data_IF_236358021468
#
_entry.id   IF_236358021468
#
_cell.length_a   1.000
_cell.length_b   1.000
_cell.length_c   1.000
_cell.angle_alpha   90.00
_cell.angle_beta   90.00
_cell.angle_gamma   90.00
#
_symmetry.space_group_name_H-M   'P 1'
#
loop_
_entity.id
_entity.type
_entity.pdbx_description
1 polymer ?
#
# COMPACT_ATOMS: atom_id res chain seq x y z
N UNK A 1 -2.15 -12.41 5.16
CA UNK A 1 -1.22 -12.83 3.88
C UNK A 1 -0.06 -11.49 4.11
N UNK A 2 1.39 -11.97 4.41
CA UNK A 2 2.37 -10.89 4.79
C UNK A 2 2.60 -9.66 3.71
N UNK A 3 2.82 -8.64 4.37
CA UNK A 3 3.37 -7.68 3.32
C UNK A 3 4.59 -8.37 2.32
N UNK A 4 5.22 -9.37 2.63
CA UNK A 4 6.04 -10.32 2.16
C UNK A 4 4.47 -11.24 1.37
N UNK A 5 4.12 -11.94 1.68
CA UNK A 5 2.98 -12.42 0.87
C UNK A 5 2.15 -12.10 -0.26
N UNK A 6 1.76 -11.04 -0.34
CA UNK A 6 1.56 -9.97 -0.98
C UNK A 6 2.55 -9.65 -2.13
N UNK A 7 4.00 -9.25 -1.88
CA UNK A 7 5.23 -9.46 -2.59
C UNK A 7 5.84 -10.56 -2.88
N UNK A 8 5.60 -11.45 -2.41
CA UNK A 8 6.46 -12.45 -2.33
C UNK A 8 5.72 -13.77 -2.67
N UNK A 9 4.51 -13.59 -3.34
CA UNK A 9 4.35 -14.77 -4.48
C UNK A 9 4.88 -15.51 -4.91
N UNK A 10 6.87 -14.83 -5.25
CA UNK A 10 7.68 -15.67 -5.06
C UNK A 10 8.63 -15.22 -4.05
N UNK A 11 8.79 -16.18 -3.54
CA UNK A 11 9.97 -15.97 -1.89
C UNK A 11 10.64 -15.29 -1.71
N UNK A 12 10.62 -14.76 -0.14
CA UNK A 12 11.80 -14.35 0.92
C UNK A 12 11.00 -13.96 1.88
N UNK A 13 11.29 -14.04 3.29
CA UNK A 13 11.34 -14.13 4.78
C UNK A 13 12.34 -13.21 5.49
N UNK A 14 11.95 -11.86 5.88
CA UNK A 14 13.21 -11.22 6.60
C UNK A 14 12.28 -10.70 7.92
N UNK A 15 12.74 -11.52 8.66
CA UNK A 15 11.93 -10.40 10.17
C UNK A 15 13.15 -9.54 10.61
N UNK A 16 12.79 -7.93 10.95
CA UNK A 16 13.36 -7.15 11.46
C UNK A 16 13.17 -6.38 12.36
N UNK A 17 13.16 -6.28 13.42
CA UNK A 17 12.45 -6.31 14.99
C UNK A 17 12.87 -4.44 15.30
N UNK A 18 11.83 -3.97 15.57
CA UNK A 18 11.53 -2.63 15.93
C UNK A 18 10.84 -2.16 16.87
N UNK A 19 11.20 -2.22 17.96
CA UNK A 19 9.82 -1.96 19.17
C UNK A 19 10.70 -1.16 20.48
N UNK A 20 10.95 -0.33 20.16
CA UNK A 20 11.68 0.68 20.92
C UNK A 20 11.34 2.29 21.33
N UNK A 21 9.85 2.53 22.45
CA UNK A 21 9.77 3.16 23.21
C UNK A 21 8.56 3.56 23.86
N UNK A 22 8.32 3.22 25.19
CA UNK A 22 7.62 3.40 25.83
C UNK A 22 7.94 3.64 27.17
N UNK A 23 8.62 4.75 27.53
CA UNK A 23 8.98 5.32 28.84
C UNK A 23 8.17 6.47 29.63
N UNK A 24 7.36 6.33 30.65
CA UNK A 24 6.76 6.81 31.94
C UNK A 24 6.86 8.38 31.47
N UNK A 25 5.66 9.26 32.13
CA UNK A 25 5.81 9.01 33.64
C UNK A 25 4.53 9.82 34.61
N UNK A 26 4.06 9.25 35.40
CA UNK A 26 2.99 10.45 36.28
C UNK A 26 3.68 11.43 36.70
N UNK A 27 2.87 13.12 36.51
CA UNK A 27 2.82 13.98 37.57
C UNK A 27 1.71 14.70 37.78
N UNK A 28 1.53 14.75 39.31
CA UNK A 28 0.00 15.54 39.27
C UNK A 28 0.59 17.08 39.60
N UNK A 29 -0.02 17.84 38.94
CA UNK A 29 0.31 19.30 39.36
C UNK A 29 -0.96 20.23 39.00
N UNK A 30 -1.50 20.06 40.04
CA UNK A 30 -2.67 21.32 40.28
C UNK A 30 -2.02 22.69 40.34
N UNK A 31 -2.42 23.58 39.69
CA UNK A 31 -2.43 24.59 39.92
C UNK A 31 -3.60 25.63 38.69
N UNK A 32 -5.01 25.96 39.41
CA UNK A 32 -5.58 26.97 38.73
C UNK A 32 -5.47 28.36 38.59
N UNK A 33 -4.82 28.67 37.34
CA UNK A 33 -5.83 30.00 37.17
C UNK A 33 -6.88 30.66 37.44
N UNK A 34 -7.51 31.25 38.33
CA UNK A 34 -8.87 31.89 37.88
C UNK A 34 -8.92 32.77 36.80
N UNK A 35 -9.45 32.93 35.41
CA UNK A 35 -9.70 33.16 34.56
C UNK A 35 -11.43 33.10 34.59
N UNK A 36 -12.04 34.62 34.65
CA UNK A 36 -13.62 34.23 34.23
C UNK A 36 -13.55 34.82 33.14
N UNK A 37 -13.60 33.35 32.53
CA UNK A 37 -14.62 32.96 31.12
C UNK A 37 -16.02 33.33 31.23
N UNK A 38 -16.50 33.56 30.48
CA UNK A 38 -18.38 34.29 30.63
C UNK A 38 -18.67 32.94 29.64
N UNK A 39 -17.87 31.85 29.39
CA UNK A 39 -18.49 30.51 28.70
C UNK A 39 -19.53 29.82 29.05
N UNK A 40 -20.27 29.19 28.64
CA UNK A 40 -21.40 28.29 29.13
C UNK A 40 -20.10 26.97 29.64
N UNK A 41 -20.74 26.34 30.74
CA UNK A 41 -19.95 25.16 31.43
C UNK A 41 -20.75 23.80 30.36
N UNK A 42 -21.53 23.91 29.79
CA UNK A 42 -21.94 22.86 29.18
C UNK A 42 -21.21 22.72 27.42
N UNK A 43 -21.03 23.67 26.76
CA UNK A 43 -20.08 24.13 25.94
C UNK A 43 -18.29 23.66 26.05
N UNK A 44 -18.23 23.37 27.27
CA UNK A 44 -16.79 23.44 28.00
C UNK A 44 -16.90 21.91 28.04
N UNK A 45 -18.04 21.16 28.50
CA UNK A 45 -17.82 19.58 29.01
C UNK A 45 -18.03 19.07 27.07
N UNK A 46 -18.76 19.88 26.13
CA UNK A 46 -19.21 19.28 24.85
C UNK A 46 -17.79 19.15 23.78
N UNK A 47 -17.01 20.11 24.37
CA UNK A 47 -15.77 20.79 23.13
C UNK A 47 -14.67 19.63 23.51
N UNK A 48 -14.94 19.30 25.27
CA UNK A 48 -13.57 18.62 26.10
C UNK A 48 -13.93 17.18 25.69
N UNK A 49 -15.43 16.58 25.49
CA UNK A 49 -15.80 15.31 25.05
C UNK A 49 -15.07 15.13 23.58
N UNK A 50 -15.40 15.80 22.88
CA UNK A 50 -15.01 15.96 21.05
C UNK A 50 -13.42 15.91 21.25
N UNK A 51 -12.98 16.59 22.41
CA UNK A 51 -11.34 16.50 22.28
C UNK A 51 -10.78 15.47 22.39
N UNK A 52 -11.59 14.62 23.35
CA UNK A 52 -10.71 13.09 24.09
C UNK A 52 -11.50 12.17 22.66
N UNK A 53 -12.59 12.31 21.79
CA UNK A 53 -12.99 11.54 20.75
C UNK A 53 -12.12 11.59 19.50
N UNK A 54 -11.56 13.06 19.02
CA UNK A 54 -10.39 13.17 18.12
C UNK A 54 -8.95 12.75 18.77
N UNK A 55 -8.82 12.72 19.79
CA UNK A 55 -7.50 11.55 20.60
C UNK A 55 -7.58 10.35 20.34
N UNK A 56 -8.84 9.87 20.58
CA UNK A 56 -9.56 8.49 19.97
C UNK A 56 -8.94 7.94 18.53
N UNK A 57 -9.39 9.22 17.88
CA UNK A 57 -9.46 8.59 16.57
C UNK A 57 -8.12 9.12 15.60
N UNK A 58 -7.04 9.61 16.54
CA UNK A 58 -5.95 9.81 15.82
C UNK A 58 -5.18 8.15 16.62
N UNK A 59 -5.30 7.93 17.74
CA UNK A 59 -5.36 6.49 18.12
C UNK A 59 -5.54 5.50 17.33
N UNK A 60 -6.81 5.47 17.17
CA UNK A 60 -7.00 4.13 16.02
C UNK A 60 -6.33 4.24 14.67
N UNK A 61 -6.07 5.86 14.15
CA UNK A 61 -5.65 5.61 13.01
C UNK A 61 -4.27 5.11 12.65
N UNK A 62 -3.52 5.86 13.89
CA UNK A 62 -1.89 5.38 14.12
C UNK A 62 -1.88 4.17 14.26
N UNK A 63 -3.04 3.04 15.17
CA UNK A 63 -2.78 1.63 14.98
C UNK A 63 -3.35 0.93 13.84
N UNK A 64 -4.01 1.95 13.00
CA UNK A 64 -4.28 0.99 11.34
C UNK A 64 -2.96 1.33 10.43
N UNK A 65 -1.99 2.60 10.99
CA UNK A 65 -1.35 3.12 10.48
C UNK A 65 -0.31 1.98 10.12
N UNK A 66 -0.23 1.43 11.44
CA UNK A 66 0.86 0.40 11.93
C UNK A 66 0.84 -1.28 11.66
N UNK A 67 -0.43 -1.16 11.88
CA UNK A 67 -0.93 -2.30 11.09
C UNK A 67 -0.83 -2.76 9.87
N UNK A 68 -1.20 -1.69 9.20
CA UNK A 68 -1.37 -1.87 7.96
C UNK A 68 0.63 -1.58 7.05
N UNK A 69 1.73 -0.90 7.90
CA UNK A 69 2.81 -0.96 7.70
C UNK A 69 3.88 -1.63 7.95
N UNK A 70 3.82 -2.59 9.46
CA UNK A 70 4.79 -2.92 10.01
C UNK A 70 4.88 -4.08 10.46
N UNK A 71 3.14 -5.05 10.93
CA UNK A 71 3.49 -5.67 11.80
C UNK A 71 2.27 -6.98 11.45
N UNK A 72 1.51 -6.89 11.04
CA UNK A 72 0.64 -8.22 11.15
C UNK A 72 -0.64 -8.44 9.29
N UNK A 73 -0.23 -8.60 7.97
CA UNK A 73 -1.13 -8.68 7.01
C UNK A 73 -2.00 -10.21 7.61
N UNK A 74 -2.28 -10.71 8.62
CA UNK A 74 -3.18 -11.23 9.37
C UNK A 74 -4.66 -10.76 9.38
N UNK A 75 -4.41 -9.45 10.03
CA UNK A 75 -4.95 -8.22 10.51
C UNK A 75 -5.59 -7.49 9.43
N UNK A 76 -6.74 -7.53 8.96
CA UNK A 76 -7.12 -6.67 8.10
C UNK A 76 -7.19 -5.43 8.16
N UNK A 77 -7.12 -4.23 7.60
CA UNK A 77 -7.30 -2.92 7.95
C UNK A 77 -9.30 -2.74 8.34
N UNK A 78 -9.24 -2.20 9.44
CA UNK A 78 -10.72 -1.61 10.18
C UNK A 78 -10.62 -0.57 10.48
N UNK A 79 -11.44 0.22 9.63
CA UNK A 79 -11.91 1.31 9.61
C UNK A 79 -12.71 1.62 10.95
N UNK A 80 -13.35 0.88 11.23
CA UNK A 80 -15.02 0.68 12.53
C UNK A 80 -14.36 1.43 13.78
N UNK A 81 -13.30 1.45 14.32
CA UNK A 81 -12.93 2.35 15.62
C UNK A 81 -12.45 3.55 14.81
N UNK A 82 -11.54 3.77 13.76
CA UNK A 82 -12.27 5.23 13.41
C UNK A 82 -13.18 6.17 13.06
N UNK A 83 -14.14 5.40 12.23
CA UNK A 83 -15.24 5.91 12.24
C UNK A 83 -16.54 6.09 13.33
N UNK A 84 -16.18 5.41 14.47
CA UNK A 84 -17.02 5.31 15.79
C UNK A 84 -16.41 6.81 16.27
N UNK A 85 -14.89 7.04 16.02
CA UNK A 85 -14.63 8.04 17.02
C UNK A 85 -15.06 9.48 16.43
N UNK A 86 -14.72 8.83 15.11
CA UNK A 86 -15.59 10.70 14.35
C UNK A 86 -16.41 10.89 14.52
N UNK A 87 -17.54 9.56 14.34
CA UNK A 87 -18.69 9.89 14.64
C UNK A 87 -19.20 10.55 16.12
N UNK A 88 -18.70 10.34 17.05
CA UNK A 88 -19.09 10.65 18.55
C UNK A 88 -18.28 12.34 18.44
N UNK A 89 -17.31 12.63 18.11
CA UNK A 89 -16.95 13.58 17.96
C UNK A 89 -17.47 14.65 17.50
N UNK A 90 -17.85 14.67 16.13
CA UNK A 90 -19.44 15.14 15.38
C UNK A 90 -20.63 15.38 16.34
N UNK A 91 -20.66 14.37 16.92
CA UNK A 91 -22.07 14.67 17.96
C UNK A 91 -21.79 15.07 18.89
N UNK A 92 -20.50 15.33 19.37
CA UNK A 92 -20.54 16.17 21.16
C UNK A 92 -20.01 17.83 20.23
N UNK A 93 -19.61 17.80 18.88
CA UNK A 93 -19.17 19.49 18.52
C UNK A 93 -21.13 19.72 18.19
N UNK A 94 -21.67 18.80 17.72
CA UNK A 94 -23.21 19.38 17.56
C UNK A 94 -23.81 19.74 18.32
N UNK A 95 -23.78 18.99 19.71
CA UNK A 95 -24.21 19.02 20.79
C UNK A 95 -23.89 20.80 22.02
N UNK A 96 -22.76 21.80 20.81
CA UNK A 96 -22.14 23.48 20.77
C UNK A 96 -23.11 24.41 20.63
N UNK A 97 -23.64 25.22 22.01
CA UNK A 97 -24.53 26.43 21.63
C UNK A 97 -23.19 27.68 21.22
N UNK A 98 -23.20 27.99 20.24
CA UNK A 98 -22.69 28.98 19.51
C UNK A 98 -23.22 30.31 20.35
N UNK A 99 -24.33 30.89 20.52
CA UNK A 99 -24.74 31.72 20.86
C UNK A 99 -24.36 32.09 22.18
N UNK A 100 -24.27 31.05 23.33
CA UNK A 100 -23.58 30.96 24.94
C UNK A 100 -21.96 30.77 24.68
N UNK A 101 -21.28 31.20 23.63
CA UNK A 101 -19.86 30.53 23.31
C UNK A 101 -18.87 31.41 23.99
N UNK A 102 -17.76 31.40 24.55
CA UNK A 102 -16.96 32.83 24.63
C UNK A 102 -16.39 32.70 23.38
N UNK A 103 -14.90 33.69 23.07
CA UNK A 103 -14.54 33.44 21.66
C UNK A 103 -13.42 32.62 22.04
N UNK A 104 -12.97 32.01 23.27
CA UNK A 104 -12.14 30.94 23.50
C UNK A 104 -12.66 29.68 22.88
N UNK A 105 -14.23 29.32 23.55
CA UNK A 105 -14.75 28.25 22.95
C UNK A 105 -14.87 28.07 21.30
N UNK A 106 -14.92 29.09 20.81
CA UNK A 106 -15.39 29.20 19.30
C UNK A 106 -14.37 29.27 18.83
N UNK A 107 -13.17 29.78 19.11
CA UNK A 107 -10.90 29.37 18.72
C UNK A 107 -11.49 27.69 18.99
N UNK A 108 -11.81 26.95 19.82
CA UNK A 108 -11.38 25.83 19.89
C UNK A 108 -12.73 24.77 19.47
N UNK A 109 -13.76 25.09 19.30
CA UNK A 109 -14.76 24.41 17.97
C UNK A 109 -14.19 24.41 17.22
N UNK A 110 -13.94 25.96 16.20
CA UNK A 110 -13.19 25.68 14.59
C UNK A 110 -12.16 24.87 14.62
N UNK A 111 -10.79 24.73 15.94
CA UNK A 111 -9.72 24.02 15.68
C UNK A 111 -10.55 22.78 15.66
N UNK A 112 -11.32 21.91 16.28
CA UNK A 112 -12.01 21.07 16.24
C UNK A 112 -12.58 20.60 15.25
N UNK A 113 -13.24 21.31 15.01
CA UNK A 113 -13.80 20.91 13.27
C UNK A 113 -13.12 20.49 12.16
N UNK A 114 -11.57 21.34 12.33
CA UNK A 114 -10.59 21.16 11.10
C UNK A 114 -9.89 19.54 11.52
N UNK A 115 -9.74 19.39 12.97
CA UNK A 115 -9.68 18.26 13.10
C UNK A 115 -10.28 17.02 12.54
N UNK A 116 -11.56 17.08 12.89
CA UNK A 116 -12.80 16.14 12.32
C UNK A 116 -12.35 16.09 11.30
N UNK A 117 -12.32 17.03 10.27
CA UNK A 117 -12.27 17.28 8.67
C UNK A 117 -11.09 16.25 8.54
N UNK A 118 -10.26 16.54 8.78
CA UNK A 118 -8.94 16.14 8.86
C UNK A 118 -9.18 14.31 9.24
N UNK A 119 -9.62 13.97 10.04
CA UNK A 119 -9.54 12.41 10.50
C UNK A 119 -10.54 12.13 9.39
N UNK A 120 -11.91 12.59 9.22
CA UNK A 120 -12.53 12.26 7.89
C UNK A 120 -11.81 11.88 6.28
N UNK A 121 -11.10 13.01 6.02
CA UNK A 121 -10.04 12.97 5.08
C UNK A 121 -9.28 11.68 5.05
N UNK A 122 -8.43 11.06 6.40
CA UNK A 122 -7.66 10.21 6.84
C UNK A 122 -8.49 8.73 6.85
N UNK A 123 -9.81 8.60 7.37
CA UNK A 123 -10.40 8.28 6.97
C UNK A 123 -10.81 7.12 5.62
N UNK A 124 -10.80 8.21 5.01
CA UNK A 124 -10.84 7.87 3.35
C UNK A 124 -10.13 7.36 2.75
N UNK A 125 -8.76 8.00 3.27
CA UNK A 125 -7.88 7.34 2.68
C UNK A 125 -7.40 5.72 3.11
N UNK A 126 -7.66 5.36 4.49
CA UNK A 126 -7.63 4.25 4.87
C UNK A 126 -8.98 3.33 4.10
N UNK A 127 -10.02 3.79 3.91
CA UNK A 127 -10.91 2.93 2.97
C UNK A 127 -10.24 2.67 1.42
N UNK A 128 -9.37 3.36 1.06
CA UNK A 128 -9.07 3.13 -0.24
C UNK A 128 -7.75 2.14 -0.36
N UNK A 129 -7.10 2.31 1.10
CA UNK A 129 -6.29 1.35 1.21
C UNK A 129 -6.39 -0.01 1.12
N UNK A 130 -7.56 -0.34 2.00
CA UNK A 130 -8.26 -1.39 2.01
C UNK A 130 -8.76 -2.16 1.00
N UNK A 131 -9.36 -1.37 -0.04
CA UNK A 131 -10.03 -1.77 -0.91
C UNK A 131 -8.41 -2.06 -2.03
N UNK A 132 -7.51 -1.14 -2.05
CA UNK A 132 -7.07 -1.78 -3.00
C UNK A 132 -5.93 -2.96 -2.19
N UNK A 133 -5.74 -3.23 -1.25
CA UNK A 133 -4.93 -4.35 -0.33
C UNK A 133 -5.84 -5.75 -0.36
N UNK A 134 -7.43 -5.48 -1.34
CA UNK A 134 -7.93 -6.66 -0.73
C UNK A 134 -8.31 -6.78 -2.21
N UNK A 135 -7.61 -6.01 -3.38
CA UNK A 135 -8.11 -6.54 -4.69
C UNK A 135 -6.21 -7.23 -5.11
N UNK A 136 -5.59 -6.34 -4.47
CA UNK A 136 -4.19 -7.43 -4.33
C UNK A 136 -3.89 -8.96 -4.05
N UNK A 137 -4.91 -8.88 -2.44
CA UNK A 137 -5.07 -10.56 -2.07
C UNK A 137 -6.17 -11.22 -2.89
N UNK A 138 -6.91 -10.82 -3.44
CA UNK A 138 -7.93 -11.09 -5.06
C UNK A 138 -7.01 -11.45 -6.20
N UNK A 139 -5.96 -10.92 -6.44
CA UNK A 139 -4.77 -10.99 -7.81
C UNK A 139 -3.95 -11.99 -7.28
N UNK A 140 -3.67 -12.42 -6.00
CA UNK A 140 -2.65 -13.63 -5.65
C UNK A 140 -3.37 -14.71 -5.67
N UNK A 141 -5.16 -14.67 -5.41
CA UNK A 141 -5.60 -15.83 -5.24
C UNK A 141 -6.00 -16.49 -6.65
N UNK A 142 -6.16 -15.02 -7.79
CA UNK A 142 -6.24 -15.45 -8.95
C UNK A 142 -4.63 -16.32 -9.63
N UNK A 143 -3.64 -15.75 -9.35
CA UNK A 143 -2.49 -15.79 -10.50
C UNK A 143 -2.26 -17.22 -9.58
N UNK A 144 -2.05 -17.76 -8.49
CA UNK A 144 -1.75 -19.16 -7.73
C UNK A 144 -3.13 -19.90 -8.78
N UNK A 145 -4.30 -19.72 -8.78
CA UNK A 145 -5.05 -20.69 -10.08
C UNK A 145 -4.69 -20.23 -11.14
N UNK A 146 -3.68 -19.56 -11.03
CA UNK A 146 -3.23 -19.68 -13.48
C UNK A 146 -4.45 -18.92 -13.93
N UNK A 147 -4.99 -18.05 -13.44
CA UNK A 147 -5.49 -17.02 -14.02
C UNK A 147 -5.36 -15.53 -14.12
N UNK A 148 -4.04 -15.67 -14.92
CA UNK A 148 -3.66 -14.07 -14.71
C UNK A 148 -3.74 -13.00 -15.40
N UNK A 149 -4.83 -13.11 -16.39
CA UNK A 149 -5.43 -12.00 -16.62
C UNK A 149 -6.58 -11.40 -15.77
N UNK A 150 -7.53 -12.47 -15.08
CA UNK A 150 -8.37 -11.61 -13.42
C UNK A 150 -7.03 -11.29 -12.65
N UNK A 151 -6.41 -11.94 -13.02
CA UNK A 151 -5.16 -11.19 -11.71
C UNK A 151 -4.75 -10.06 -12.21
N UNK A 152 -3.97 -10.13 -13.32
CA UNK A 152 -4.34 -8.54 -14.00
C UNK A 152 -5.47 -7.28 -13.57
N UNK A 153 -6.48 -7.40 -13.96
CA UNK A 153 -7.25 -6.88 -13.87
C UNK A 153 -7.60 -6.53 -12.40
N UNK A 154 -7.16 -7.34 -11.37
CA UNK A 154 -7.44 -7.00 -10.20
C UNK A 154 -6.29 -6.27 -9.53
N UNK A 155 -4.97 -6.27 -9.98
CA UNK A 155 -3.97 -5.46 -9.91
C UNK A 155 -4.65 -4.27 -10.43
N UNK A 156 -4.78 -3.69 -11.72
CA UNK A 156 -4.88 -2.43 -12.41
C UNK A 156 -6.47 -1.37 -11.18
N UNK A 157 -7.71 -2.75 -10.56
CA UNK A 157 -8.43 -1.84 -9.48
C UNK A 157 -7.27 -1.60 -8.53
N UNK A 158 -6.39 -2.38 -7.60
CA UNK A 158 -5.58 -2.07 -7.04
C UNK A 158 -4.93 -0.59 -7.34
N UNK A 159 -4.44 -0.55 -8.25
CA UNK A 159 -3.66 0.67 -8.67
C UNK A 159 -4.69 2.06 -9.36
N UNK A 160 -5.48 1.45 -9.21
CA UNK A 160 -6.53 3.08 -8.86
C UNK A 160 -6.47 3.50 -7.67
N UNK A 161 -6.98 2.07 -6.47
CA UNK A 161 -7.05 2.56 -5.19
C UNK A 161 -6.37 2.97 -4.53
N UNK A 162 -4.62 2.67 -4.67
CA UNK A 162 -3.76 3.20 -4.48
C UNK A 162 -3.48 4.62 -4.78
N UNK A 163 -3.72 4.91 -5.66
CA UNK A 163 -3.55 6.17 -6.44
C UNK A 163 -4.70 7.97 -6.11
N UNK A 164 -5.90 6.93 -5.91
CA UNK A 164 -6.70 7.70 -5.17
C UNK A 164 -6.75 8.13 -3.70
N UNK A 165 -6.02 7.11 -2.90
CA UNK A 165 -5.83 6.98 -1.52
C UNK A 165 -4.37 7.85 -1.34
N UNK A 166 -3.36 8.28 -2.42
CA UNK A 166 -2.25 9.48 -2.51
C UNK A 166 -2.72 10.13 -2.69
N UNK A 167 -4.16 10.80 -3.70
CA UNK A 167 -5.05 12.23 -3.83
C UNK A 167 -5.33 12.44 -2.79
N UNK A 168 -6.06 11.85 -1.73
CA UNK A 168 -6.77 11.80 -0.88
C UNK A 168 -5.75 12.84 0.80
N UNK A 169 -4.47 11.32 0.76
CA UNK A 169 -3.29 12.00 1.29
C UNK A 169 -3.10 13.58 1.18
N UNK A 170 -3.33 13.96 0.10
CA UNK A 170 -2.54 14.99 -0.36
C UNK A 170 -3.48 16.18 -0.01
N UNK A 171 -5.07 16.19 0.33
CA UNK A 171 -6.04 16.63 1.06
C UNK A 171 -5.69 16.83 2.43
N UNK A 172 -5.80 15.14 2.92
CA UNK A 172 -5.25 15.21 4.55
C UNK A 172 -4.25 15.90 5.03
N UNK A 173 -3.17 16.11 4.12
CA UNK A 173 -1.85 16.76 4.30
C UNK A 173 -2.32 18.21 4.02
N UNK A 174 -3.26 18.77 3.28
CA UNK A 174 -3.69 19.69 3.56
C UNK A 174 -4.55 20.57 4.67
N UNK A 175 -5.45 19.86 5.05
CA UNK A 175 -5.64 19.63 6.07
C UNK A 175 -5.17 19.56 7.80
N UNK A 176 -3.77 19.19 7.68
CA UNK A 176 -3.13 19.10 8.71
C UNK A 176 -2.50 20.68 9.32
N UNK A 177 -2.05 20.93 7.40
CA UNK A 177 -1.63 22.24 7.21
C UNK A 177 -1.73 22.88 8.16
N UNK A 178 -3.26 23.00 8.41
CA UNK A 178 -4.07 24.21 8.38
C UNK A 178 -4.93 24.01 10.04
N UNK A 179 -3.71 23.33 10.82
CA UNK A 179 -4.54 22.88 12.45
C UNK A 179 -3.88 23.90 13.26
N UNK A 180 -4.22 24.19 14.17
CA UNK A 180 -3.15 24.88 15.22
C UNK A 180 -2.44 24.11 15.97
N UNK A 181 -1.66 23.20 16.19
CA UNK A 181 -1.17 22.27 16.86
C UNK A 181 -0.53 22.87 18.24
N UNK A 182 -0.84 24.31 18.76
CA UNK A 182 -0.66 24.77 19.56
C UNK A 182 -1.97 24.78 20.34
N UNK A 183 -3.02 24.69 19.96
CA UNK A 183 -4.74 24.31 20.36
C UNK A 183 -4.51 23.37 20.67
N UNK A 184 -4.04 22.07 20.27
CA UNK A 184 -4.35 20.28 20.61
C UNK A 184 -3.45 20.53 21.75
N UNK A 185 -1.81 20.90 22.07
CA UNK A 185 -1.05 20.97 23.58
C UNK A 185 -1.55 21.28 24.46
N UNK A 186 -2.65 22.45 24.45
CA UNK A 186 -3.10 23.34 25.22
C UNK A 186 -4.34 22.37 26.15
N UNK A 187 -5.23 21.50 25.12
CA UNK A 187 -6.06 20.56 25.67
C UNK A 187 -5.13 18.70 26.27
N UNK A 188 -3.95 18.97 26.08
CA UNK A 188 -3.48 17.71 26.18
C UNK A 188 -3.80 16.73 25.13
N UNK A 189 -4.08 17.05 24.19
CA UNK A 189 -4.39 16.12 23.02
C UNK A 189 -3.22 16.23 21.90
N UNK A 190 -2.46 14.68 22.44
CA UNK A 190 -1.34 14.27 21.48
C UNK A 190 -2.07 13.57 20.16
N UNK A 191 -1.77 14.67 18.70
CA UNK A 191 -2.03 14.50 17.79
C UNK A 191 -1.03 12.78 16.82
N UNK A 192 -1.52 11.81 17.03
CA UNK A 192 -0.27 10.39 17.09
C UNK A 192 0.30 10.12 15.98
N UNK A 193 -0.46 11.09 14.56
CA UNK A 193 0.02 11.45 13.47
C UNK A 193 0.63 12.59 12.85
N UNK A 194 1.61 12.93 12.52
CA UNK A 194 3.01 13.90 12.04
C UNK A 194 2.87 13.68 10.47
N UNK A 195 3.11 14.97 9.89
CA UNK A 195 3.21 15.43 8.89
C UNK A 195 4.19 14.00 7.94
N UNK A 196 5.44 13.81 9.02
CA UNK A 196 5.83 12.83 8.20
C UNK A 196 5.54 11.61 7.92
N UNK A 197 4.41 11.05 9.14
CA UNK A 197 3.69 9.85 8.96
C UNK A 197 3.02 9.91 7.57
N UNK A 198 2.08 11.39 7.22
CA UNK A 198 1.44 11.52 6.11
C UNK A 198 2.28 11.19 4.90
N UNK A 199 3.54 11.88 4.81
CA UNK A 199 4.46 11.65 3.39
C UNK A 199 4.73 10.39 3.47
N UNK A 200 5.54 9.77 4.63
CA UNK A 200 5.79 8.14 4.61
C UNK A 200 4.43 7.55 4.43
N UNK A 201 3.05 7.28 4.55
CA UNK A 201 1.83 7.11 3.80
C UNK A 201 1.74 6.85 2.48
N UNK A 202 1.90 8.61 1.46
CA UNK A 202 1.76 8.78 0.37
C UNK A 202 3.03 7.96 -0.40
N UNK A 203 4.26 7.75 0.45
CA UNK A 203 5.42 6.89 -0.45
C UNK A 203 4.85 5.23 -0.40
N UNK A 204 3.99 5.10 0.36
CA UNK A 204 3.40 3.67 0.79
C UNK A 204 2.76 3.55 -0.76
N UNK A 205 1.83 4.46 -0.62
CA UNK A 205 0.48 4.44 -1.90
C UNK A 205 1.17 4.16 -3.33
N UNK A 206 2.31 5.20 -3.35
CA UNK A 206 3.00 5.23 -4.66
C UNK A 206 3.85 3.58 -4.61
N UNK A 207 4.07 3.36 -4.16
CA UNK A 207 5.38 2.20 -4.30
C UNK A 207 4.42 1.38 -4.29
N UNK A 208 2.82 0.79 -3.74
CA UNK A 208 2.10 0.14 -4.05
C UNK A 208 1.46 0.31 -5.57
N UNK A 209 1.29 1.70 -5.97
CA UNK A 209 0.37 1.93 -7.31
C UNK A 209 1.49 1.43 -8.87
N UNK A 210 2.85 1.91 -8.12
CA UNK A 210 4.19 1.06 -9.38
C UNK A 210 4.12 0.14 -9.15
N UNK A 211 3.91 -0.89 -7.65
CA UNK A 211 4.30 -2.43 -8.02
C UNK A 211 2.87 -3.14 -9.07
N UNK A 212 1.87 -2.83 -8.65
CA UNK A 212 0.61 -3.45 -9.37
C UNK A 212 0.43 -2.85 -10.89
N UNK A 213 1.00 -1.69 -11.18
CA UNK A 213 0.77 -1.38 -12.15
C UNK A 213 1.95 -2.40 -13.69
N UNK A 214 3.30 -2.64 -12.43
CA UNK A 214 3.92 -3.40 -13.28
C UNK A 214 4.19 -4.55 -13.44
N UNK A 215 3.25 -4.77 -12.00
CA UNK A 215 2.97 -6.44 -12.16
C UNK A 215 1.70 -6.90 -13.02
N UNK A 216 0.98 -5.73 -13.35
CA UNK A 216 -0.27 -6.63 -14.95
C UNK A 216 0.63 -6.75 -16.08
N UNK A 217 1.77 -5.81 -16.20
CA UNK A 217 2.52 -6.51 -17.42
C UNK A 217 3.18 -7.88 -17.31
N UNK A 218 3.72 -7.83 -16.25
CA UNK A 218 4.18 -9.09 -15.70
C UNK A 218 3.51 -10.19 -16.05
N UNK A 219 2.24 -10.34 -15.46
CA UNK A 219 0.94 -11.25 -15.67
C UNK A 219 0.23 -11.66 -17.13
N UNK A 220 0.29 -10.47 -17.75
CA UNK A 220 0.39 -10.13 -18.95
C UNK A 220 1.53 -11.44 -19.86
N UNK A 221 2.60 -11.17 -19.52
CA UNK A 221 3.64 -11.93 -19.96
C UNK A 221 3.74 -13.05 -19.80
N UNK A 222 3.31 -13.53 -18.63
CA UNK A 222 3.52 -15.24 -17.95
C UNK A 222 2.36 -15.73 -18.94
N UNK A 223 1.14 -15.17 -19.09
CA UNK A 223 -0.04 -15.37 -20.07
C UNK A 223 0.93 -16.23 -21.39
N UNK A 224 1.04 -15.14 -21.73
CA UNK A 224 1.84 -15.17 -22.99
C UNK A 224 2.97 -16.66 -22.40
N UNK A 225 3.51 -16.89 -21.70
CA UNK A 225 5.02 -17.34 -21.90
C UNK A 225 4.19 -18.81 -21.38
N UNK A 226 2.93 -19.16 -20.79
CA UNK A 226 1.80 -20.50 -20.66
C UNK A 226 1.75 -20.93 -21.99
N UNK A 227 1.04 -19.87 -22.87
CA UNK A 227 0.76 -20.00 -24.43
C UNK A 227 1.51 -20.56 -24.68
N UNK A 228 2.80 -20.32 -25.16
CA UNK A 228 4.14 -20.20 -25.78
C UNK A 228 4.42 -21.96 -25.74
N UNK A 229 3.99 -22.60 -23.98
CA UNK A 229 4.82 -23.64 -23.77
C UNK A 229 3.47 -24.71 -24.51
N UNK A 230 2.37 -24.16 -24.08
CA UNK A 230 1.06 -25.44 -24.48
C UNK A 230 1.14 -25.70 -25.64
N UNK A 231 1.36 -24.33 -26.54
CA UNK A 231 1.42 -24.60 -28.55
C UNK A 231 2.93 -25.49 -28.68
N UNK A 232 3.95 -25.56 -27.90
CA UNK A 232 5.19 -26.70 -28.06
C UNK A 232 4.10 -28.09 -28.10
N UNK A 233 3.31 -28.18 -26.98
CA UNK A 233 2.88 -29.56 -26.34
C UNK A 233 2.24 -29.79 -28.03
N UNK A 234 1.47 -28.90 -28.15
CA UNK A 234 0.61 -28.84 -29.31
C UNK A 234 0.91 -29.45 -31.12
N UNK A 235 2.77 -29.26 -31.19
CA UNK A 235 3.39 -29.02 -31.88
C UNK A 235 3.23 -27.87 -33.09
N UNK A 236 2.53 -26.80 -32.24
CA UNK A 236 2.32 -25.33 -32.93
C UNK A 236 3.71 -24.58 -32.91
N UNK A 237 4.70 -24.83 -33.20
CA UNK A 237 6.02 -24.53 -33.41
C UNK A 237 5.81 -22.76 -33.54
N UNK A 238 5.42 -22.98 -34.82
CA UNK A 238 5.74 -21.33 -35.63
C UNK A 238 4.80 -20.12 -34.42
N UNK A 239 3.74 -20.95 -33.68
CA UNK A 239 2.98 -20.47 -32.80
C UNK A 239 3.27 -20.08 -31.62
N UNK A 240 3.86 -21.04 -31.02
CA UNK A 240 4.71 -20.84 -29.60
C UNK A 240 5.80 -19.65 -30.18
N UNK A 241 6.98 -19.84 -31.11
CA UNK A 241 7.43 -18.88 -31.38
C UNK A 241 7.12 -17.52 -31.25
N UNK A 242 5.96 -17.39 -31.46
CA UNK A 242 5.17 -15.76 -31.66
C UNK A 242 4.84 -15.69 -30.20
N UNK A 243 4.43 -16.83 -29.52
CA UNK A 243 3.90 -16.21 -27.77
C UNK A 243 5.03 -15.92 -27.21
N UNK A 244 5.88 -16.80 -27.16
CA UNK A 244 7.72 -16.33 -26.99
C UNK A 244 7.61 -14.57 -26.79
N UNK A 245 7.94 -14.38 -28.24
CA UNK A 245 8.19 -13.43 -28.38
C UNK A 245 7.09 -12.30 -27.74
N UNK A 246 5.75 -12.20 -27.57
CA UNK A 246 5.28 -11.53 -26.85
C UNK A 246 4.86 -11.44 -25.76
N UNK A 247 5.69 -13.00 -24.84
CA UNK A 247 5.75 -12.76 -23.54
C UNK A 247 6.96 -11.78 -23.25
N UNK A 248 8.67 -12.47 -23.98
CA UNK A 248 9.68 -11.30 -23.92
C UNK A 248 9.37 -9.18 -24.13
N UNK A 249 8.84 -9.40 -25.31
CA UNK A 249 8.03 -7.74 -25.18
C UNK A 249 7.41 -7.63 -23.82
N UNK A 250 6.31 -8.25 -23.26
CA UNK A 250 5.46 -7.83 -22.34
C UNK A 250 6.25 -7.98 -20.62
N UNK A 251 7.26 -8.58 -20.91
CA UNK A 251 8.07 -8.56 -20.06
C UNK A 251 9.02 -7.32 -20.05
N UNK A 252 9.71 -7.42 -20.59
CA UNK A 252 10.31 -6.20 -21.10
C UNK A 252 9.83 -4.77 -20.30
N UNK A 253 8.42 -4.34 -20.65
CA UNK A 253 7.78 -3.31 -20.48
C UNK A 253 7.71 -3.26 -18.50
N UNK A 254 7.16 -4.66 -18.24
CA UNK A 254 7.43 -4.61 -16.88
C UNK A 254 8.54 -4.65 -16.14
N UNK A 255 9.68 -5.27 -16.52
CA UNK A 255 10.87 -5.10 -16.64
C UNK A 255 11.76 -3.72 -16.06
N UNK A 256 11.11 -2.89 -17.32
CA UNK A 256 11.61 -1.33 -17.03
C UNK A 256 11.10 -0.82 -16.07
N UNK A 257 9.35 -0.93 -15.53
CA UNK A 257 8.85 -0.37 -14.61
C UNK A 257 9.62 -0.68 -13.32
N UNK A 258 9.68 -1.91 -13.05
CA UNK A 258 10.17 -2.39 -12.00
C UNK A 258 11.58 -1.75 -11.35
N UNK A 259 12.41 -1.57 -12.85
CA UNK A 259 13.73 -0.69 -12.74
C UNK A 259 13.72 0.37 -12.22
N UNK A 260 12.76 1.40 -12.81
CA UNK A 260 12.87 2.61 -12.99
C UNK A 260 11.88 3.06 -11.77
N UNK A 261 11.57 1.95 -10.86
CA UNK A 261 10.79 2.51 -9.41
C UNK A 261 12.12 1.86 -8.89
N UNK A 262 12.90 1.09 -8.71
CA UNK A 262 13.69 1.16 -7.80
C UNK A 262 14.41 2.01 -7.35
N UNK A 263 14.88 3.34 -8.19
CA UNK A 263 15.37 4.50 -6.98
C UNK A 263 14.27 5.59 -7.07
N UNK A 264 13.17 5.39 -7.40
CA UNK A 264 11.64 5.85 -7.03
C UNK A 264 11.33 5.63 -6.04
N UNK A 265 10.82 4.30 -5.22
CA UNK A 265 10.45 3.94 -4.51
C UNK A 265 11.63 3.91 -2.52
N UNK A 266 10.75 4.08 -1.90
CA UNK A 266 11.82 4.10 -0.66
C UNK A 266 12.58 3.17 -0.03
N UNK A 267 13.35 3.30 0.65
CA UNK A 267 14.42 1.98 0.79
C UNK A 267 13.87 0.94 1.17
N UNK A 268 12.94 0.72 1.75
CA UNK A 268 12.16 -0.26 2.56
C UNK A 268 11.62 -1.37 1.33
N UNK A 269 11.14 -0.59 0.03
CA UNK A 269 10.49 -1.41 -0.86
C UNK A 269 11.42 -1.44 -1.68
N UNK A 270 12.67 -0.85 -2.33
CA UNK A 270 14.05 -0.82 -3.30
C UNK A 270 14.03 -2.54 -3.64
N UNK A 271 14.39 -3.39 -2.66
CA UNK A 271 14.44 -4.68 -2.31
C UNK A 271 13.99 -5.57 -3.15
N UNK A 272 12.61 -5.49 -3.62
CA UNK A 272 11.54 -6.00 -3.69
C UNK A 272 11.11 -5.84 -5.28
N UNK A 273 11.86 -4.37 -5.75
CA UNK A 273 11.49 -4.17 -7.26
C UNK A 273 12.90 -4.61 -8.07
N UNK A 274 14.15 -4.88 -6.87
CA UNK A 274 15.44 -5.72 -7.67
C UNK A 274 14.94 -6.90 -7.91
N UNK A 275 13.98 -7.37 -7.33
CA UNK A 275 13.89 -9.18 -6.93
C UNK A 275 13.22 -9.14 -8.04
N UNK A 276 12.15 -8.27 -8.37
CA UNK A 276 10.98 -8.29 -9.87
C UNK A 276 12.20 -8.19 -10.79
N UNK A 277 12.70 -6.43 -10.89
CA UNK A 277 13.45 -6.76 -12.18
C UNK A 277 14.73 -8.13 -12.31
N UNK A 278 15.30 -8.57 -11.26
CA UNK A 278 15.76 -9.54 -11.74
C UNK A 278 14.84 -11.20 -11.72
N UNK A 279 13.36 -11.03 -11.70
CA UNK A 279 12.65 -12.42 -11.89
C UNK A 279 12.38 -11.75 -14.02
N UNK A 280 11.86 -10.54 -13.81
CA UNK A 280 11.50 -10.23 -15.21
C UNK A 280 12.53 -10.95 -16.26
N UNK A 281 13.33 -10.18 -15.53
CA UNK A 281 14.94 -10.73 -16.59
C UNK A 281 15.29 -11.93 -17.05
N UNK A 282 15.00 -12.71 -15.90
CA UNK A 282 15.22 -14.57 -16.29
C UNK A 282 14.03 -14.83 -16.79
N UNK A 283 12.54 -13.94 -16.95
CA UNK A 283 11.48 -14.69 -17.71
C UNK A 283 11.88 -14.18 -19.07
N UNK A 284 12.32 -12.97 -19.86
CA UNK A 284 12.73 -12.04 -20.69
C UNK A 284 13.38 -13.02 -21.44
N UNK A 285 15.05 -13.59 -21.11
CA UNK A 285 15.65 -14.76 -21.28
C UNK A 285 15.06 -15.81 -21.74
N UNK A 286 14.61 -16.62 -21.07
CA UNK A 286 14.05 -17.38 -21.07
C UNK A 286 12.90 -17.25 -22.20
N UNK A 287 11.88 -16.59 -22.48
CA UNK A 287 10.81 -16.56 -23.62
C UNK A 287 12.01 -16.68 -24.84
N UNK A 288 13.19 -15.74 -24.96
CA UNK A 288 14.14 -15.62 -26.17
C UNK A 288 14.37 -16.89 -26.47
N UNK A 289 15.05 -17.43 -25.51
CA UNK A 289 15.53 -19.11 -25.53
C UNK A 289 14.16 -20.07 -26.17
N UNK A 290 13.37 -20.10 -25.56
CA UNK A 290 12.16 -20.69 -25.95
C UNK A 290 11.73 -20.40 -27.16
N UNK A 291 11.19 -19.20 -27.70
CA UNK A 291 11.66 -18.70 -29.43
C UNK A 291 12.39 -19.77 -30.03
N UNK A 292 13.62 -19.23 -29.79
CA UNK A 292 15.14 -19.94 -30.73
C UNK A 292 14.43 -21.53 -30.74
N UNK A 293 14.13 -22.34 -29.45
CA UNK A 293 13.63 -23.72 -29.71
C UNK A 293 12.96 -23.86 -30.23
N UNK A 294 11.49 -23.34 -30.64
CA UNK A 294 10.73 -23.15 -30.94
C UNK A 294 10.77 -23.09 -32.66
N UNK A 295 11.03 -21.79 -33.06
CA UNK A 295 12.06 -21.80 -34.50
C UNK A 295 12.99 -23.48 -35.22
N UNK A 296 13.69 -23.28 -34.02
CA UNK A 296 14.84 -24.76 -34.46
C UNK A 296 13.63 -26.24 -34.96
N UNK A 297 12.41 -26.35 -33.46
CA UNK A 297 11.70 -27.66 -34.05
C UNK A 297 10.94 -27.37 -35.00
N UNK A 298 10.27 -26.14 -35.19
CA UNK A 298 9.75 -25.72 -37.05
C UNK A 298 10.58 -26.51 -37.99
N UNK A 299 12.21 -26.34 -38.13
CA UNK A 299 12.67 -26.53 -38.89
C UNK A 299 13.39 -27.98 -38.60
N UNK A 300 12.99 -28.68 -38.00
CA UNK A 300 13.16 -29.85 -38.05
C UNK A 300 14.64 -30.13 -36.64
N UNK A 301 15.22 -29.33 -36.63
CA UNK A 301 16.57 -29.39 -35.79
C UNK A 301 16.64 -28.97 -34.72
N UNK A 302 15.94 -30.84 -34.06
CA UNK A 302 16.05 -31.17 -32.82
C UNK A 302 16.71 -30.91 -31.63
N UNK A 303 18.32 -31.34 -32.45
CA UNK A 303 19.58 -30.53 -31.35
C UNK A 303 19.38 -29.29 -31.29
N UNK A 304 19.51 -28.08 -31.77
CA UNK A 304 19.24 -27.01 -31.63
C UNK A 304 18.32 -26.96 -30.63
N UNK A 305 16.74 -27.02 -30.44
CA UNK A 305 15.95 -27.07 -29.97
C UNK A 305 15.85 -27.59 -28.66
N UNK A 306 16.70 -29.12 -28.57
CA UNK A 306 17.22 -29.52 -26.87
C UNK A 306 17.72 -28.33 -25.93
N UNK A 307 19.11 -27.67 -26.71
CA UNK A 307 20.03 -27.44 -26.17
C UNK A 307 19.03 -25.89 -25.78
N UNK A 308 18.41 -25.34 -27.08
CA UNK A 308 18.22 -23.83 -26.35
C UNK A 308 16.78 -24.14 -25.47
N UNK A 309 16.11 -25.17 -25.67
CA UNK A 309 14.92 -25.67 -24.17
C UNK A 309 15.75 -25.25 -23.06
N UNK A 310 16.57 -26.25 -22.76
CA UNK A 310 17.47 -26.46 -21.66
C UNK A 310 18.18 -25.15 -21.07
N UNK A 311 19.02 -24.20 -21.88
CA UNK A 311 19.36 -22.97 -21.77
C UNK A 311 18.20 -21.92 -20.95
N UNK A 312 16.71 -22.03 -21.68
CA UNK A 312 15.62 -21.46 -21.74
C UNK A 312 15.13 -22.05 -19.66
N UNK A 313 15.05 -22.95 -19.41
CA UNK A 313 15.09 -23.40 -18.06
C UNK A 313 16.50 -23.23 -17.13
N UNK A 314 17.05 -23.19 -17.61
CA UNK A 314 18.46 -22.35 -16.54
C UNK A 314 18.24 -20.86 -16.23
N UNK A 315 17.85 -20.28 -17.55
CA UNK A 315 17.51 -18.90 -16.88
C UNK A 315 16.28 -18.87 -16.10
N UNK A 316 15.72 -19.33 -15.73
CA UNK A 316 14.27 -19.20 -14.90
C UNK A 316 15.36 -19.97 -13.44
N UNK A 317 16.24 -21.06 -13.47
CA UNK A 317 16.59 -21.60 -12.42
C UNK A 317 17.75 -20.40 -11.90
N UNK A 318 18.30 -19.26 -12.59
CA UNK A 318 19.62 -18.43 -11.71
C UNK A 318 18.87 -17.81 -10.94
N UNK A 319 19.41 -17.81 -10.09
CA UNK A 319 19.50 -17.45 -8.60
C UNK A 319 19.58 -15.84 -8.44
N UNK A 320 17.94 -15.07 -8.51
CA UNK A 320 17.81 -13.74 -8.46
C UNK A 320 17.93 -13.30 -6.32
N UNK A 321 19.16 -13.42 -6.02
CA UNK A 321 19.53 -12.85 -4.60
C UNK A 321 19.98 -14.23 -3.90
N UNK A 322 20.30 -15.21 -4.24
CA UNK A 322 21.12 -16.40 -3.36
C UNK A 322 19.27 -17.66 -3.13
N UNK A 323 18.32 -17.71 -3.02
CA UNK A 323 17.33 -18.70 -3.10
C UNK A 323 16.79 -19.41 -4.58
N UNK A 324 17.17 -20.25 -4.78
CA UNK A 324 16.44 -20.88 -6.16
C UNK A 324 14.88 -19.96 -6.14
N UNK A 325 14.38 -19.58 -7.50
CA UNK A 325 12.98 -19.31 -8.06
C UNK A 325 12.11 -19.84 -7.96
N UNK A 326 12.73 -21.58 -8.26
CA UNK A 326 11.18 -22.80 -8.11
C UNK A 326 11.37 -23.68 -6.81
#
# INVERSE_FOLDING_TARGET
MNRRTILVGAGVSITSVLGGCLSSSDDEGDSSPDSDSQGSSANTEALNEAYDHLETAGNEFATQADVTFETDPENPLSTSGLETAIGNAESALEDINEDEASDEQLDRLENAEHALSLFEDLLSVLVELEAGFNAVATADSYSTNDRFSDAGDQLEIAAEHFREGESLLSDAKTSWDNLDASQFEANDVELATGSDDLEHLGDVCDAFSRFCTATVDLYSGVEYYVEGANLIEQERYGAAASAFEDASNTLTDANSQYQDAETAVPQSFRKDFIDFTCLTDAFIESSDLFKEASEAMERGDWQTADTKATEAEEALNASCGGENIV
#
